data_IF_618599515190
#
_entry.id   IF_618599515190
#
_cell.length_a   1.000
_cell.length_b   1.000
_cell.length_c   1.000
_cell.angle_alpha   90.00
_cell.angle_beta   90.00
_cell.angle_gamma   90.00
#
_symmetry.space_group_name_H-M   'P 1'
#
loop_
_entity.id
_entity.type
_entity.pdbx_description
1 polymer ?
#
# COMPACT_ATOMS: atom_id res chain seq x y z
N UNK A 1 -16.72 15.87 -44.68
CA UNK A 1 -17.72 16.81 -44.37
C UNK A 1 -18.51 15.73 -43.51
N UNK A 2 -18.11 16.17 -41.72
CA UNK A 2 -18.33 14.96 -40.61
C UNK A 2 -19.87 15.07 -40.52
N UNK A 3 -19.84 14.05 -40.01
CA UNK A 3 -21.16 12.90 -39.13
C UNK A 3 -22.31 14.61 -39.11
N UNK A 4 -23.63 13.49 -39.19
CA UNK A 4 -24.83 13.54 -38.51
C UNK A 4 -24.73 13.73 -37.33
N UNK A 5 -25.36 14.81 -36.82
CA UNK A 5 -25.93 14.54 -34.97
C UNK A 5 -26.56 12.93 -34.92
N UNK A 6 -26.12 12.01 -34.02
CA UNK A 6 -27.27 10.73 -33.75
C UNK A 6 -28.81 11.38 -33.13
N UNK A 7 -28.75 12.46 -33.19
CA UNK A 7 -30.03 12.52 -32.60
C UNK A 7 -30.94 13.75 -33.82
N UNK A 8 -32.24 14.14 -33.87
CA UNK A 8 -32.97 14.66 -34.38
C UNK A 8 -33.07 16.29 -33.82
N UNK A 9 -33.33 17.41 -34.28
CA UNK A 9 -32.92 18.64 -33.63
C UNK A 9 -33.99 19.36 -32.88
N UNK A 10 -34.69 17.77 -32.72
CA UNK A 10 -36.23 17.86 -31.47
C UNK A 10 -35.02 17.20 -30.18
N UNK A 11 -35.18 15.96 -30.67
CA UNK A 11 -34.13 15.23 -29.27
C UNK A 11 -32.93 15.86 -28.77
N UNK A 12 -32.16 16.89 -29.83
CA UNK A 12 -31.26 17.66 -29.18
C UNK A 12 -31.62 18.22 -28.51
N UNK A 13 -32.52 19.26 -28.73
CA UNK A 13 -33.26 20.71 -27.87
C UNK A 13 -33.16 20.06 -26.66
N UNK A 14 -34.09 18.85 -26.63
CA UNK A 14 -34.76 18.02 -25.01
C UNK A 14 -33.40 17.48 -24.28
N UNK A 15 -32.56 16.93 -25.23
CA UNK A 15 -31.84 16.43 -24.20
C UNK A 15 -30.57 17.76 -23.55
N UNK A 16 -30.30 18.92 -24.34
CA UNK A 16 -29.95 19.90 -23.79
C UNK A 16 -30.94 20.92 -22.88
N UNK A 17 -31.95 20.73 -22.77
CA UNK A 17 -32.68 21.22 -21.76
C UNK A 17 -32.42 20.64 -20.26
N UNK A 18 -32.56 19.31 -20.38
CA UNK A 18 -32.38 18.26 -19.48
C UNK A 18 -31.27 18.50 -18.94
N UNK A 19 -30.11 18.72 -19.75
CA UNK A 19 -28.55 18.82 -18.86
C UNK A 19 -28.97 19.90 -18.74
N UNK A 20 -29.67 21.40 -18.92
CA UNK A 20 -29.25 22.53 -18.51
C UNK A 20 -29.80 22.71 -17.14
N UNK A 21 -31.48 22.19 -16.97
CA UNK A 21 -32.12 21.93 -15.85
C UNK A 21 -31.45 20.85 -14.46
N UNK A 22 -30.18 19.79 -15.24
CA UNK A 22 -29.38 19.42 -14.10
C UNK A 22 -28.43 20.00 -13.60
N UNK A 23 -28.45 20.69 -14.60
CA UNK A 23 -26.67 21.46 -14.52
C UNK A 23 -27.49 22.90 -13.16
N UNK A 24 -28.19 23.62 -13.49
CA UNK A 24 -28.90 24.47 -12.65
C UNK A 24 -29.31 24.10 -10.95
N UNK A 25 -30.01 22.86 -11.19
CA UNK A 25 -30.36 22.07 -9.71
C UNK A 25 -28.79 21.65 -9.18
N UNK A 26 -28.00 21.34 -9.32
CA UNK A 26 -26.73 20.44 -8.89
C UNK A 26 -25.39 21.58 -8.67
N UNK A 27 -25.67 22.45 -9.26
CA UNK A 27 -24.44 23.37 -9.09
C UNK A 27 -24.53 24.55 -7.92
N UNK A 28 -25.69 24.81 -7.09
CA UNK A 28 -25.87 25.08 -5.87
C UNK A 28 -26.39 23.71 -4.99
N UNK A 29 -25.77 23.82 -3.76
CA UNK A 29 -26.20 22.70 -2.59
C UNK A 29 -27.48 22.97 -2.11
N UNK A 30 -28.62 24.26 -2.07
CA UNK A 30 -29.42 24.66 -1.71
C UNK A 30 -30.85 24.26 -2.69
N UNK A 31 -30.36 24.35 -4.20
CA UNK A 31 -31.37 24.05 -5.42
C UNK A 31 -31.62 22.49 -5.18
N UNK A 32 -29.87 22.36 -4.93
CA UNK A 32 -30.11 20.38 -5.09
C UNK A 32 -31.00 20.04 -3.82
N UNK A 33 -30.88 20.51 -2.61
CA UNK A 33 -31.80 20.01 -1.18
C UNK A 33 -33.26 20.29 -1.84
N UNK A 34 -33.46 21.17 -2.43
CA UNK A 34 -35.17 21.47 -2.60
C UNK A 34 -35.56 20.36 -3.65
N UNK A 35 -34.44 19.92 -4.51
CA UNK A 35 -35.18 19.12 -5.44
C UNK A 35 -35.43 17.25 -5.05
N UNK A 36 -34.03 17.29 -3.88
CA UNK A 36 -34.01 15.86 -3.15
C UNK A 36 -35.38 16.22 -2.41
N UNK A 37 -35.46 16.91 -1.19
CA UNK A 37 -36.67 17.40 -0.85
C UNK A 37 -38.22 16.87 -1.80
N UNK A 38 -38.59 17.60 -2.97
CA UNK A 38 -39.46 17.36 -3.53
C UNK A 38 -39.30 15.63 -4.27
N UNK A 39 -38.59 15.22 -4.29
CA UNK A 39 -38.70 13.56 -4.42
C UNK A 39 -38.99 13.25 -3.65
N UNK A 40 -38.86 13.15 -2.63
CA UNK A 40 -38.96 12.59 -0.93
C UNK A 40 -40.46 12.90 -0.90
N UNK A 41 -40.81 14.02 -1.17
CA UNK A 41 -42.42 14.12 -0.96
C UNK A 41 -43.49 13.52 -1.93
N UNK A 42 -42.43 13.54 -3.33
CA UNK A 42 -43.35 12.71 -4.64
C UNK A 42 -43.55 10.59 -4.32
N UNK A 43 -42.24 10.69 -3.02
CA UNK A 43 -42.20 9.42 -2.72
C UNK A 43 -41.54 8.32 -4.22
N UNK A 44 -41.01 9.12 -5.12
CA UNK A 44 -39.86 8.77 -5.97
C UNK A 44 -38.12 8.47 -4.97
N UNK A 45 -37.90 8.97 -3.75
CA UNK A 45 -36.58 8.50 -3.49
C UNK A 45 -37.21 8.25 -1.92
N UNK A 46 -36.89 7.50 -1.06
CA UNK A 46 -36.81 7.13 0.15
C UNK A 46 -35.87 8.27 1.02
N UNK A 47 -36.21 8.63 2.07
CA UNK A 47 -35.83 9.81 2.97
C UNK A 47 -34.40 8.88 3.37
N UNK A 48 -33.27 9.07 3.08
CA UNK A 48 -31.84 8.43 3.25
C UNK A 48 -31.54 9.81 4.31
N UNK A 49 -31.25 9.61 5.46
CA UNK A 49 -30.25 11.09 6.35
C UNK A 49 -29.04 11.19 5.43
N UNK A 50 -29.33 12.46 4.46
CA UNK A 50 -28.05 13.05 4.06
C UNK A 50 -27.22 13.39 5.46
N UNK A 51 -25.89 12.70 6.07
CA UNK A 51 -25.30 12.86 6.47
C UNK A 51 -24.44 14.10 6.17
N UNK A 52 -24.40 15.41 6.75
CA UNK A 52 -24.09 16.45 5.93
C UNK A 52 -22.91 16.69 4.80
N UNK A 53 -23.02 16.89 3.91
CA UNK A 53 -21.96 17.06 3.14
C UNK A 53 -20.52 17.35 3.91
N UNK A 54 -19.98 16.00 3.89
CA UNK A 54 -18.26 16.14 4.32
C UNK A 54 -17.88 16.90 4.04
N UNK A 55 -17.12 18.15 4.57
CA UNK A 55 -16.34 19.00 4.33
C UNK A 55 -15.60 18.60 3.34
N UNK A 56 -15.29 18.10 2.20
CA UNK A 56 -14.27 17.19 1.99
C UNK A 56 -12.76 18.31 1.86
N UNK A 57 -12.45 18.13 2.99
CA UNK A 57 -11.05 18.10 3.77
C UNK A 57 -10.02 17.49 2.50
N UNK A 58 -9.28 18.41 1.61
CA UNK A 58 -8.13 18.10 0.73
C UNK A 58 -7.60 16.49 1.31
N UNK A 59 -8.06 15.61 0.74
CA UNK A 59 -7.08 14.45 1.27
C UNK A 59 -6.11 14.33 0.07
N UNK A 60 -4.64 14.45 1.22
CA UNK A 60 -3.57 14.43 0.16
C UNK A 60 -3.29 13.56 -0.74
N UNK A 61 -2.75 13.62 -1.86
CA UNK A 61 -2.68 12.29 -3.08
C UNK A 61 -2.46 10.96 -2.50
N UNK A 62 -1.32 11.35 -1.20
CA UNK A 62 -0.66 10.00 -0.92
C UNK A 62 -2.15 8.85 0.14
N UNK A 63 -3.08 9.96 0.06
CA UNK A 63 -4.52 8.74 0.81
C UNK A 63 -5.07 7.76 -0.48
N UNK A 64 -4.90 8.23 -1.34
CA UNK A 64 -6.01 7.17 -2.61
C UNK A 64 -5.24 5.63 -2.26
N UNK A 65 -5.82 4.99 -1.80
CA UNK A 65 -5.08 3.70 -1.84
C UNK A 65 -6.06 2.77 -2.51
N UNK A 66 -5.67 2.81 -3.53
CA UNK A 66 -6.31 1.49 -4.66
C UNK A 66 -5.96 0.25 -4.16
N UNK A 67 -7.54 -0.42 -3.42
CA UNK A 67 -7.19 -1.45 -3.21
C UNK A 67 -7.55 -1.80 -1.24
N UNK A 68 -8.15 -2.53 -0.84
CA UNK A 68 -8.41 -2.93 1.23
C UNK A 68 -7.45 -2.75 1.47
N UNK A 69 -6.88 -1.57 1.37
CA UNK A 69 -5.32 -1.03 2.70
C UNK A 69 -6.32 -1.48 4.02
N UNK A 70 -6.03 -3.02 4.60
CA UNK A 70 -5.44 -3.19 5.95
C UNK A 70 -4.42 -2.48 5.83
N UNK A 71 -4.21 -1.03 6.26
CA UNK A 71 -2.96 -0.57 6.65
C UNK A 71 -2.30 -1.52 7.83
N UNK A 72 -1.61 -2.38 7.69
CA UNK A 72 -0.67 -3.37 8.60
C UNK A 72 0.07 -2.41 9.43
N UNK A 73 -0.71 -1.87 10.48
CA UNK A 73 0.35 -1.17 11.48
C UNK A 73 1.49 -2.16 11.72
N UNK A 74 2.41 -1.31 10.92
CA UNK A 74 4.37 -2.30 11.38
C UNK A 74 4.09 -1.58 12.60
N UNK A 75 4.74 -2.75 12.91
CA UNK A 75 5.32 -2.62 14.71
C UNK A 75 6.18 -1.89 14.75
N UNK A 76 5.71 -0.79 16.23
CA UNK A 76 6.96 0.18 16.24
C UNK A 76 8.33 -0.41 16.37
N UNK A 77 9.36 0.43 16.63
CA UNK A 77 10.57 -0.02 16.51
C UNK A 77 11.20 -0.51 17.63
N UNK A 78 10.86 0.50 18.94
CA UNK A 78 10.37 -0.18 20.32
C UNK A 78 10.02 -1.89 20.36
N UNK A 79 8.91 -1.93 19.76
CA UNK A 79 8.50 -3.20 20.22
C UNK A 79 9.16 -4.49 18.79
N UNK A 80 9.94 -4.38 18.22
CA UNK A 80 10.50 -4.90 17.51
C UNK A 80 12.41 -5.20 18.64
N UNK A 81 12.48 -4.37 19.04
CA UNK A 81 13.34 -4.37 19.99
C UNK A 81 13.46 -5.30 21.12
N UNK A 82 12.47 -5.04 22.25
CA UNK A 82 11.71 -6.01 22.82
C UNK A 82 11.72 -7.26 22.64
N UNK A 83 11.31 -7.96 21.54
CA UNK A 83 10.94 -8.85 20.62
C UNK A 83 12.55 -10.12 20.60
N UNK A 84 13.46 -8.74 19.78
CA UNK A 84 14.79 -9.36 19.42
C UNK A 84 15.81 -9.37 20.96
N UNK A 85 15.30 -8.64 22.34
CA UNK A 85 15.81 -8.53 23.50
C UNK A 85 15.39 -10.07 23.89
N UNK A 86 14.16 -10.42 23.97
CA UNK A 86 13.32 -11.65 24.21
C UNK A 86 13.81 -13.02 23.58
N UNK A 87 14.13 -12.72 22.83
CA UNK A 87 14.55 -14.08 21.94
C UNK A 87 15.93 -15.01 21.43
N UNK A 88 16.23 -16.12 22.49
CA UNK A 88 17.08 -16.89 22.36
C UNK A 88 17.77 -16.89 20.80
N UNK A 89 16.93 -17.01 20.15
CA UNK A 89 17.30 -17.70 18.44
C UNK A 89 17.62 -16.32 17.61
N UNK A 90 17.41 -15.21 17.94
CA UNK A 90 18.03 -14.17 17.27
C UNK A 90 19.11 -13.86 17.67
N UNK A 91 19.40 -13.65 19.13
CA UNK A 91 20.65 -13.72 19.60
C UNK A 91 21.93 -14.60 19.27
N UNK A 92 21.46 -15.79 19.27
CA UNK A 92 22.32 -17.03 18.73
C UNK A 92 22.61 -16.51 17.19
N UNK A 93 21.88 -16.58 16.65
CA UNK A 93 21.89 -15.95 15.04
C UNK A 93 22.89 -15.18 14.81
N UNK A 94 22.41 -13.78 15.49
CA UNK A 94 23.19 -12.61 15.40
C UNK A 94 24.83 -12.72 15.80
N UNK A 95 25.02 -13.36 16.73
CA UNK A 95 26.54 -13.99 17.05
C UNK A 95 27.15 -14.85 15.95
N UNK A 96 26.56 -15.19 15.43
CA UNK A 96 27.32 -15.95 14.48
C UNK A 96 28.19 -15.46 13.36
N UNK A 97 29.76 -15.55 13.36
CA UNK A 97 30.34 -15.17 12.06
C UNK A 97 29.85 -14.64 10.46
N UNK A 98 28.63 -15.75 10.42
CA UNK A 98 28.02 -15.38 8.48
C UNK A 98 26.62 -15.39 9.30
N UNK A 99 26.08 -15.07 7.73
CA UNK A 99 24.67 -14.87 7.83
C UNK A 99 24.03 -15.48 6.52
N UNK A 100 23.06 -16.25 7.07
CA UNK A 100 22.50 -16.89 5.53
C UNK A 100 21.08 -16.26 5.43
N UNK A 101 20.17 -16.73 4.02
CA UNK A 101 18.99 -15.86 3.82
C UNK A 101 17.91 -17.23 4.78
N UNK A 102 18.43 -18.50 5.25
CA UNK A 102 17.34 -18.68 6.30
C UNK A 102 17.67 -18.08 7.33
N UNK A 103 18.35 -17.91 7.58
CA UNK A 103 18.78 -17.00 8.94
C UNK A 103 17.65 -15.69 9.16
N UNK A 104 17.94 -15.14 8.31
CA UNK A 104 16.90 -13.66 7.87
C UNK A 104 15.64 -14.18 8.29
N UNK A 105 15.71 -15.46 7.80
CA UNK A 105 13.63 -15.78 7.35
C UNK A 105 13.35 -15.94 8.67
N UNK A 106 13.97 -16.67 9.62
CA UNK A 106 14.28 -17.31 11.45
C UNK A 106 13.59 -15.98 11.90
N UNK A 107 14.71 -14.62 11.43
CA UNK A 107 14.86 -13.95 12.69
C UNK A 107 13.32 -13.12 12.22
N UNK A 108 12.78 -13.19 10.73
CA UNK A 108 11.57 -12.82 10.17
C UNK A 108 9.84 -13.18 11.29
N UNK A 109 10.68 -14.40 10.58
CA UNK A 109 9.26 -15.57 11.49
C UNK A 109 9.16 -15.13 13.03
N UNK A 110 10.16 -15.44 13.66
CA UNK A 110 10.14 -14.81 15.16
C UNK A 110 9.67 -13.48 15.25
N UNK A 111 9.87 -12.18 14.92
CA UNK A 111 9.12 -11.40 14.73
C UNK A 111 7.84 -10.83 14.80
N UNK A 112 7.43 -12.62 14.06
CA UNK A 112 5.81 -12.60 13.28
C UNK A 112 5.94 -11.60 12.00
N UNK A 113 6.93 -11.45 11.39
CA UNK A 113 6.53 -10.24 10.03
C UNK A 113 6.20 -11.26 9.04
N UNK A 114 5.14 -10.94 8.33
CA UNK A 114 4.81 -11.40 6.75
C UNK A 114 6.09 -10.67 5.56
N UNK A 115 5.92 -12.13 4.49
CA UNK A 115 6.83 -11.19 3.51
C UNK A 115 6.43 -10.15 3.23
N UNK A 116 4.63 -10.04 2.60
CA UNK A 116 3.76 -9.14 2.64
C UNK A 116 4.49 -7.41 3.25
N UNK A 117 4.64 -7.98 4.51
CA UNK A 117 4.89 -6.88 5.51
C UNK A 117 6.49 -6.09 5.15
N UNK A 118 6.87 -7.19 4.92
CA UNK A 118 8.47 -6.31 4.55
C UNK A 118 8.54 -5.86 3.20
N UNK A 119 7.70 -6.32 1.99
CA UNK A 119 7.41 -5.61 1.00
C UNK A 119 6.72 -4.27 1.09
N UNK A 120 5.75 -4.38 1.42
CA UNK A 120 4.97 -3.37 2.08
C UNK A 120 6.24 -1.87 2.38
N UNK A 121 6.74 -2.41 3.48
CA UNK A 121 7.71 -1.31 4.26
C UNK A 121 8.96 -1.05 3.48
N UNK A 122 9.97 -2.19 2.96
CA UNK A 122 11.06 -1.53 1.86
C UNK A 122 10.61 -1.18 0.78
N UNK A 123 9.58 -1.32 0.26
CA UNK A 123 9.27 -1.26 -1.60
C UNK A 123 9.88 -2.19 -2.60
N UNK A 124 10.62 -3.42 -1.71
CA UNK A 124 10.92 -4.87 -2.38
C UNK A 124 10.13 -5.04 -2.64
N UNK A 125 10.08 -5.97 -4.23
CA UNK A 125 9.60 -6.95 -4.44
C UNK A 125 9.43 -8.44 -3.62
N UNK A 126 8.18 -9.11 -3.33
CA UNK A 126 8.00 -9.85 -2.79
C UNK A 126 9.29 -11.36 -3.15
N UNK A 127 8.96 -11.18 -4.61
CA UNK A 127 9.83 -12.59 -5.05
C UNK A 127 11.32 -12.31 -4.60
N UNK A 128 11.97 -10.88 -4.91
CA UNK A 128 13.54 -10.40 -4.26
C UNK A 128 13.60 -10.98 -2.78
N UNK A 129 12.74 -10.57 -1.66
CA UNK A 129 12.24 -10.57 -0.56
C UNK A 129 12.76 -12.61 -0.37
N UNK A 130 11.63 -13.14 -1.28
CA UNK A 130 11.92 -14.55 -1.39
C UNK A 130 13.16 -15.11 -1.56
N UNK A 131 13.34 -14.75 -2.90
CA UNK A 131 15.02 -14.80 -3.41
C UNK A 131 15.94 -14.68 -2.45
N UNK A 132 16.10 -13.77 -1.38
CA UNK A 132 17.08 -13.77 -0.46
C UNK A 132 16.92 -14.43 0.45
N UNK A 133 15.68 -14.59 1.28
CA UNK A 133 15.69 -15.85 2.37
C UNK A 133 16.09 -17.10 1.44
N UNK A 134 15.69 -17.48 0.47
CA UNK A 134 16.01 -19.05 -0.17
C UNK A 134 17.39 -19.07 -0.57
N UNK A 135 18.14 -18.06 -1.00
CA UNK A 135 19.68 -18.19 -1.09
C UNK A 135 19.30 -18.64 -2.46
N UNK A 136 18.61 -18.24 -3.42
CA UNK A 136 18.53 -19.00 -4.84
C UNK A 136 19.18 -17.80 -5.73
N UNK A 137 20.36 -18.37 -6.16
CA UNK A 137 21.68 -17.26 -6.25
C UNK A 137 20.78 -16.72 -7.80
N UNK A 138 20.52 -17.53 -8.95
CA UNK A 138 19.42 -17.61 -10.28
C UNK A 138 18.07 -16.71 -9.74
N UNK A 139 17.85 -16.73 -8.92
CA UNK A 139 16.54 -15.65 -9.02
C UNK A 139 17.16 -13.96 -7.98
N UNK A 140 18.06 -14.28 -7.33
CA UNK A 140 18.53 -12.84 -6.61
C UNK A 140 18.50 -11.72 -7.57
N UNK A 141 18.22 -10.46 -6.89
CA UNK A 141 18.73 -9.46 -7.33
C UNK A 141 19.91 -9.17 -7.83
N UNK A 142 20.39 -8.29 -8.71
CA UNK A 142 21.46 -8.17 -9.23
C UNK A 142 22.41 -7.58 -8.05
N UNK A 143 23.85 -8.04 -8.19
CA UNK A 143 24.68 -7.76 -7.34
C UNK A 143 24.44 -6.65 -6.67
N UNK A 144 24.94 -5.44 -7.21
CA UNK A 144 24.63 -3.69 -7.42
C UNK A 144 23.09 -3.67 -6.37
N UNK A 145 22.42 -4.19 -6.55
CA UNK A 145 21.04 -3.43 -5.83
C UNK A 145 20.65 -4.19 -4.51
N UNK A 146 21.69 -6.12 -4.74
CA UNK A 146 20.87 -6.79 -3.33
C UNK A 146 21.79 -6.35 -2.16
N UNK A 147 23.03 -5.82 -1.86
CA UNK A 147 23.68 -4.95 -0.65
C UNK A 147 22.85 -3.88 -0.06
N UNK A 148 21.91 -3.43 -1.29
CA UNK A 148 20.74 -2.38 -0.67
C UNK A 148 19.79 -2.70 0.28
N UNK A 149 18.81 -4.14 -1.42
CA UNK A 149 17.94 -4.73 -0.47
C UNK A 149 17.62 -5.20 0.56
N UNK A 150 19.23 -6.00 0.98
CA UNK A 150 19.70 -6.43 2.47
C UNK A 150 19.40 -5.38 3.65
N UNK A 151 20.28 -4.17 2.99
CA UNK A 151 20.63 -3.55 4.10
C UNK A 151 19.41 -2.57 4.59
N UNK A 152 18.19 -2.52 3.48
CA UNK A 152 16.72 -2.04 4.05
C UNK A 152 16.37 -3.62 4.81
N UNK A 153 16.10 -4.09 4.14
CA UNK A 153 15.57 -5.80 4.80
C UNK A 153 15.72 -5.69 6.38
N UNK A 154 16.98 -5.57 6.81
CA UNK A 154 17.79 -5.08 8.24
C UNK A 154 17.19 -4.40 8.76
N UNK A 155 17.14 -3.22 8.45
CA UNK A 155 16.65 -1.77 9.29
C UNK A 155 15.01 -2.44 9.05
N UNK A 156 14.44 -2.82 8.46
CA UNK A 156 12.66 -2.88 8.62
C UNK A 156 12.34 -4.25 9.79
N UNK A 157 13.75 -4.98 10.35
CA UNK A 157 13.53 -5.77 11.39
C UNK A 157 14.21 -5.32 12.26
N UNK A 158 14.44 -4.02 12.54
CA UNK A 158 14.70 -3.21 13.51
C UNK A 158 16.48 -3.39 14.20
N UNK A 159 17.00 -3.97 13.38
CA UNK A 159 18.72 -4.01 13.89
C UNK A 159 19.12 -3.02 13.46
N UNK A 160 20.07 -2.96 14.46
CA UNK A 160 21.34 -1.69 14.50
C UNK A 160 22.30 -1.92 13.67
N UNK A 161 23.34 -2.54 13.89
CA UNK A 161 24.59 -3.50 13.12
C UNK A 161 24.07 -3.73 11.52
N UNK A 162 23.28 -2.92 10.93
CA UNK A 162 22.98 -3.00 9.75
C UNK A 162 24.64 -3.14 8.34
N UNK A 163 25.32 -2.49 8.15
CA UNK A 163 26.41 -2.62 7.70
C UNK A 163 27.18 -3.56 7.98
N UNK A 164 27.33 -3.98 9.27
CA UNK A 164 28.59 -5.08 9.32
C UNK A 164 27.24 -6.85 9.33
N UNK A 165 25.98 -7.05 9.17
CA UNK A 165 25.33 -7.88 8.83
C UNK A 165 25.04 -8.00 7.46
N UNK A 166 24.67 -6.87 6.66
CA UNK A 166 24.71 -7.06 5.06
C UNK A 166 26.00 -7.40 4.55
N UNK A 167 27.20 -7.19 5.09
CA UNK A 167 28.55 -7.27 4.96
C UNK A 167 28.82 -9.09 5.07
N UNK A 168 28.50 -9.41 6.37
CA UNK A 168 28.74 -10.90 6.68
C UNK A 168 27.38 -11.70 5.65
N UNK A 169 26.20 -11.08 4.98
CA UNK A 169 25.44 -12.03 4.24
C UNK A 169 26.13 -11.70 3.23
N UNK A 170 26.08 -10.83 2.51
CA UNK A 170 27.22 -10.65 0.78
C UNK A 170 27.85 -11.53 0.96
N UNK A 171 29.16 -11.96 1.81
CA UNK A 171 30.35 -12.75 2.17
C UNK A 171 29.80 -14.31 1.73
N UNK A 172 28.62 -14.63 2.32
CA UNK A 172 27.77 -15.85 2.43
C UNK A 172 27.73 -16.13 0.87
N UNK A 173 26.84 -15.34 0.09
CA UNK A 173 26.32 -15.28 -1.35
C UNK A 173 27.28 -15.26 -2.14
N UNK A 174 28.51 -14.26 -1.67
CA UNK A 174 29.38 -14.24 -2.74
C UNK A 174 30.28 -15.55 -3.14
N UNK A 175 30.31 -16.48 -2.06
CA UNK A 175 31.13 -17.48 -1.79
C UNK A 175 30.14 -18.65 -2.54
N UNK A 176 30.37 -19.30 -3.69
CA UNK A 176 29.51 -20.41 -3.85
C UNK A 176 29.86 -21.61 -3.54
N UNK A 177 29.43 -22.56 -2.34
CA UNK A 177 29.61 -23.80 -1.94
C UNK A 177 29.64 -24.92 -3.46
#
# INVERSE_FOLDING_TARGET
MVSYSFFSDGERRAILSLVEKAYQTLINDQSRRDYDDDLIRSGEIEAREESAPDVKKPVSVFNISHGPAVRTVFISSDALKNKISQSQIITDILARSELSGEDLKQIRTELGLTIEQIAEETKIRVNHIRSIEEGQAEQMPPAVFLKGFVKSYLKCLGLESVDELSTRYMNTVSCPK
#
